data_IF_938022034610
#
_entry.id   IF_938022034610
#
_cell.length_a   1.000
_cell.length_b   1.000
_cell.length_c   1.000
_cell.angle_alpha   90.00
_cell.angle_beta   90.00
_cell.angle_gamma   90.00
#
_symmetry.space_group_name_H-M   'P 1'
#
loop_
_entity.id
_entity.type
_entity.pdbx_description
1 polymer ?
#
# COMPACT_ATOMS: atom_id res chain seq x y z
N UNK A 1 1.14 -25.34 -11.32
CA UNK A 1 2.05 -24.34 -11.12
C UNK A 1 3.33 -24.45 -12.03
N UNK A 2 3.00 -25.36 -13.51
CA UNK A 2 4.24 -25.15 -14.66
C UNK A 2 3.94 -23.80 -15.35
N UNK A 3 4.92 -23.48 -15.51
CA UNK A 3 5.05 -21.86 -16.37
C UNK A 3 4.41 -20.74 -15.31
N UNK A 4 4.30 -20.97 -13.98
CA UNK A 4 3.41 -19.59 -13.43
C UNK A 4 4.62 -18.46 -13.43
N UNK A 5 5.61 -18.99 -13.14
CA UNK A 5 6.78 -17.86 -13.09
C UNK A 5 7.01 -17.47 -13.94
N UNK A 6 6.93 -17.75 -14.92
CA UNK A 6 7.15 -17.30 -16.82
C UNK A 6 6.31 -16.50 -16.53
N UNK A 7 4.70 -16.48 -16.86
CA UNK A 7 3.33 -16.22 -16.61
C UNK A 7 3.75 -14.62 -15.81
N UNK A 8 3.85 -14.67 -14.59
CA UNK A 8 3.96 -13.49 -13.83
C UNK A 8 5.35 -12.47 -14.11
N UNK A 9 5.88 -13.12 -14.67
CA UNK A 9 7.17 -12.10 -15.09
C UNK A 9 7.29 -11.33 -16.63
N UNK A 10 6.07 -12.19 -16.73
CA UNK A 10 5.52 -10.91 -18.18
C UNK A 10 5.21 -9.45 -17.95
N UNK A 11 4.48 -9.57 -16.81
CA UNK A 11 4.31 -8.07 -15.70
C UNK A 11 4.74 -7.47 -14.72
N UNK A 12 5.61 -8.49 -14.01
CA UNK A 12 6.61 -8.11 -13.10
C UNK A 12 7.82 -8.22 -13.62
N UNK A 13 8.61 -6.94 -13.79
CA UNK A 13 9.67 -6.79 -14.45
C UNK A 13 10.75 -6.37 -13.66
N UNK A 14 12.06 -7.12 -13.89
CA UNK A 14 13.20 -6.60 -13.14
C UNK A 14 13.52 -7.45 -11.88
N UNK A 15 12.69 -8.38 -11.62
CA UNK A 15 12.51 -9.02 -10.54
C UNK A 15 12.27 -10.41 -10.38
N UNK A 16 13.62 -10.98 -11.49
CA UNK A 16 13.07 -12.89 -11.81
C UNK A 16 13.20 -13.69 -10.79
N UNK A 17 14.48 -13.56 -9.89
CA UNK A 17 14.75 -14.23 -8.60
C UNK A 17 13.72 -14.01 -7.77
N UNK A 18 13.07 -12.76 -7.63
CA UNK A 18 12.29 -12.69 -6.14
C UNK A 18 10.67 -13.58 -7.02
N UNK A 19 10.31 -13.56 -8.13
CA UNK A 19 9.06 -14.24 -8.38
C UNK A 19 9.75 -15.07 -8.34
N UNK A 20 10.46 -16.12 -8.65
CA UNK A 20 10.84 -17.50 -8.91
C UNK A 20 10.67 -18.08 -7.20
N UNK A 21 11.39 -17.14 -5.92
CA UNK A 21 11.36 -17.43 -4.77
C UNK A 21 10.04 -17.49 -4.38
N UNK A 22 9.23 -16.18 -4.66
CA UNK A 22 7.37 -16.19 -4.48
C UNK A 22 6.67 -16.91 -5.13
N UNK A 23 6.92 -17.68 -5.63
CA UNK A 23 6.54 -18.76 -6.58
C UNK A 23 5.98 -20.65 -5.97
N UNK A 24 7.66 -20.41 -5.51
CA UNK A 24 8.16 -21.49 -5.01
C UNK A 24 8.11 -21.58 -3.56
N UNK A 25 7.31 -20.43 -2.55
CA UNK A 25 7.20 -20.26 -1.32
C UNK A 25 6.36 -20.77 -1.42
N UNK A 26 4.69 -20.33 -2.61
CA UNK A 26 3.39 -20.39 -2.55
C UNK A 26 2.99 -21.56 -2.92
N UNK A 27 4.03 -22.50 -3.96
CA UNK A 27 4.20 -23.99 -3.99
C UNK A 27 3.96 -24.83 -2.69
N UNK A 28 5.55 -24.35 -1.79
CA UNK A 28 5.42 -25.23 -0.86
C UNK A 28 4.53 -26.17 -0.02
N UNK A 29 3.37 -25.26 0.23
CA UNK A 29 2.35 -26.06 0.79
C UNK A 29 1.40 -27.03 -0.32
N UNK A 30 1.80 -27.37 -1.48
CA UNK A 30 1.00 -28.19 -2.17
C UNK A 30 1.68 -29.34 -2.67
N UNK A 31 3.55 -29.45 -2.08
CA UNK A 31 4.68 -30.78 -1.96
C UNK A 31 4.38 -30.98 -1.02
N UNK A 32 4.65 -30.35 0.30
CA UNK A 32 4.57 -30.78 1.52
C UNK A 32 3.41 -31.39 2.29
N UNK A 33 2.35 -30.62 2.19
CA UNK A 33 1.07 -30.85 2.75
C UNK A 33 1.24 -29.67 3.49
N UNK A 34 -0.64 -29.82 4.42
CA UNK A 34 -0.33 -28.85 5.21
C UNK A 34 -1.13 -29.32 6.52
N UNK A 35 -0.79 -29.21 7.69
CA UNK A 35 -1.36 -29.95 8.88
C UNK A 35 -2.45 -29.26 9.07
N UNK A 36 -3.48 -28.81 9.18
CA UNK A 36 -4.29 -27.80 10.22
C UNK A 36 -4.43 -28.13 11.18
N UNK A 37 -4.27 -26.99 12.10
CA UNK A 37 -4.68 -25.48 11.82
C UNK A 37 -3.59 -24.54 11.90
N UNK A 38 -2.15 -25.12 11.60
CA UNK A 38 -1.16 -24.28 10.98
C UNK A 38 -0.90 -23.61 9.76
N UNK A 39 -0.43 -22.29 9.82
CA UNK A 39 -0.72 -21.93 8.77
C UNK A 39 -0.18 -22.50 7.42
N UNK A 40 -0.62 -22.18 5.94
CA UNK A 40 0.14 -22.94 4.92
C UNK A 40 1.86 -22.52 4.35
N UNK A 41 2.03 -20.99 4.63
CA UNK A 41 3.69 -20.71 5.15
C UNK A 41 3.30 -19.93 5.32
N UNK A 42 4.64 -19.81 6.44
CA UNK A 42 5.46 -18.13 6.44
C UNK A 42 6.11 -17.56 5.79
N UNK A 43 6.40 -16.24 4.93
CA UNK A 43 7.12 -16.30 4.38
C UNK A 43 7.46 -14.72 4.40
N UNK A 44 8.84 -14.33 4.55
CA UNK A 44 9.19 -12.98 4.61
C UNK A 44 9.60 -12.61 3.53
N UNK A 45 9.13 -11.43 3.05
CA UNK A 45 9.46 -10.44 1.57
C UNK A 45 10.02 -9.77 2.17
N UNK A 46 11.55 -9.18 1.56
CA UNK A 46 12.36 -8.82 2.30
C UNK A 46 13.20 -7.54 0.49
N UNK A 47 13.34 -6.43 1.21
CA UNK A 47 13.28 -5.25 0.21
C UNK A 47 13.37 -3.97 0.58
N UNK A 48 14.23 -3.07 -0.87
CA UNK A 48 13.73 -1.59 -0.64
C UNK A 48 12.19 -1.84 -0.98
N UNK A 49 11.97 -0.09 -0.29
CA UNK A 49 10.66 0.38 -0.61
C UNK A 49 10.50 0.62 -1.85
N UNK A 50 9.16 0.36 -2.46
CA UNK A 50 9.15 0.75 -4.47
C UNK A 50 9.75 -0.52 -5.52
N UNK A 51 10.04 -1.66 -4.52
CA UNK A 51 10.86 -2.47 -5.43
C UNK A 51 10.03 -3.14 -5.97
N UNK A 52 9.01 -3.33 -6.09
CA UNK A 52 7.72 -4.07 -6.41
C UNK A 52 7.15 -5.07 -5.58
N UNK A 53 7.62 -5.44 -4.28
CA UNK A 53 6.98 -6.85 -3.84
C UNK A 53 5.60 -6.61 -3.51
N UNK A 54 4.92 -5.93 -3.16
CA UNK A 54 3.24 -5.75 -3.47
C UNK A 54 2.75 -6.56 -4.66
N UNK A 55 3.42 -5.52 -5.94
CA UNK A 55 2.65 -5.89 -7.01
C UNK A 55 2.98 -7.29 -7.44
N UNK A 56 4.43 -7.81 -7.19
CA UNK A 56 4.50 -9.29 -7.82
C UNK A 56 3.59 -10.47 -6.70
N UNK A 57 3.39 -10.06 -5.58
CA UNK A 57 2.49 -11.04 -4.87
C UNK A 57 1.21 -10.59 -5.12
N UNK A 58 0.61 -10.06 -5.58
CA UNK A 58 -0.82 -9.48 -6.10
C UNK A 58 -0.55 -10.24 -7.51
N UNK A 59 -0.23 -9.88 -8.12
CA UNK A 59 -0.10 -10.63 -9.37
C UNK A 59 0.32 -11.87 -9.63
N UNK A 60 1.12 -12.69 -8.49
CA UNK A 60 1.06 -13.94 -8.33
C UNK A 60 0.04 -14.68 -8.07
N UNK A 61 -1.07 -14.40 -6.85
CA UNK A 61 -2.09 -14.28 -6.16
C UNK A 61 -3.58 -14.40 -7.38
N UNK A 62 -2.96 -13.04 -8.12
CA UNK A 62 -4.66 -13.69 -9.62
C UNK A 62 -4.19 -14.23 -10.29
N UNK A 63 -2.87 -14.97 -10.85
CA UNK A 63 -2.75 -15.63 -11.79
C UNK A 63 -3.16 -17.00 -11.21
N UNK A 64 -2.90 -17.39 -9.57
CA UNK A 64 -3.09 -18.81 -9.25
C UNK A 64 -4.43 -18.57 -8.88
N UNK A 65 -5.09 -17.87 -8.73
CA UNK A 65 -6.02 -17.49 -8.78
C UNK A 65 -7.27 -18.03 -9.82
N UNK A 66 -6.88 -17.62 -11.01
CA UNK A 66 -7.10 -17.62 -12.80
C UNK A 66 -7.01 -19.42 -12.91
N UNK A 67 -5.94 -20.34 -12.09
CA UNK A 67 -5.71 -21.35 -12.33
C UNK A 67 -6.34 -22.18 -10.82
N UNK A 68 -7.24 -21.59 -10.25
CA UNK A 68 -7.97 -22.21 -9.13
C UNK A 68 -6.86 -23.08 -7.88
N UNK A 69 -5.28 -22.70 -8.05
CA UNK A 69 -4.84 -22.83 -7.01
C UNK A 69 -5.03 -22.17 -5.89
N UNK A 70 -5.73 -21.18 -5.67
CA UNK A 70 -6.50 -20.58 -5.00
C UNK A 70 -7.68 -19.71 -5.17
N UNK A 71 -8.28 -20.03 -4.14
CA UNK A 71 -10.08 -19.79 -4.03
C UNK A 71 -10.25 -18.21 -4.19
N UNK A 72 -9.09 -17.04 -4.12
CA UNK A 72 -9.45 -15.81 -4.78
C UNK A 72 -7.97 -14.99 -4.87
N UNK A 73 -8.02 -13.93 -5.43
CA UNK A 73 -6.76 -13.17 -5.52
C UNK A 73 -6.92 -12.65 -4.68
N UNK A 74 -7.93 -12.29 -3.55
CA UNK A 74 -7.73 -11.19 -2.46
C UNK A 74 -7.04 -11.38 -1.55
N UNK A 75 -6.38 -10.77 -1.17
CA UNK A 75 -5.10 -10.68 0.15
C UNK A 75 -5.93 -9.40 1.17
N UNK A 76 -5.57 -10.19 2.29
CA UNK A 76 -5.74 -9.34 4.04
C UNK A 76 -4.35 -8.55 4.44
N UNK A 77 -4.43 -7.20 4.45
CA UNK A 77 -3.09 -6.56 5.09
C UNK A 77 -3.87 -6.28 6.45
N UNK A 78 -2.83 -6.29 7.28
CA UNK A 78 -3.12 -5.83 8.65
C UNK A 78 -1.66 -5.21 9.04
N UNK A 79 -1.86 -3.72 8.62
CA UNK A 79 -0.53 -2.67 9.52
C UNK A 79 -0.50 -3.00 10.89
N UNK A 80 0.52 -3.38 11.10
CA UNK A 80 1.05 -3.37 12.96
C UNK A 80 1.25 -2.03 12.79
N UNK A 81 1.44 -0.89 12.32
CA UNK A 81 2.04 0.52 12.92
C UNK A 81 0.39 1.02 13.53
N UNK A 82 -0.55 0.44 13.46
CA UNK A 82 -1.80 1.04 13.85
C UNK A 82 -1.83 0.63 15.26
N UNK A 83 -1.15 -0.79 15.52
CA UNK A 83 -1.24 -1.10 16.93
C UNK A 83 -0.03 -0.90 17.86
N UNK A 84 0.12 0.42 18.26
CA UNK A 84 1.87 0.92 18.87
C UNK A 84 1.72 0.45 20.46
N UNK A 85 0.87 0.05 21.06
CA UNK A 85 0.72 0.46 22.30
C UNK A 85 -0.40 -0.90 22.94
N UNK A 86 -0.24 -0.91 24.11
CA UNK A 86 -1.56 -2.28 24.99
C UNK A 86 -2.65 -1.52 24.77
N UNK A 87 -3.16 -0.71 24.55
CA UNK A 87 -4.03 -0.04 24.67
C UNK A 87 -4.59 -0.06 23.39
N UNK A 88 -4.39 -0.04 22.45
CA UNK A 88 -4.84 -0.95 21.13
C UNK A 88 -5.34 -2.53 21.15
N UNK A 89 -5.39 -3.42 21.70
CA UNK A 89 -5.68 -4.57 22.03
C UNK A 89 -7.05 -4.79 21.74
N UNK A 90 -8.08 -4.12 21.84
CA UNK A 90 -9.16 -4.74 21.26
C UNK A 90 -9.36 -4.35 19.74
N UNK A 91 -8.80 -3.27 19.46
CA UNK A 91 -8.80 -2.79 17.69
C UNK A 91 -8.08 -3.66 17.23
N UNK A 92 -6.87 -4.35 17.72
CA UNK A 92 -5.30 -5.58 16.91
C UNK A 92 -6.66 -6.43 16.89
N UNK A 93 -7.10 -6.94 18.02
CA UNK A 93 -7.76 -8.41 17.69
C UNK A 93 -8.91 -8.50 17.02
N UNK A 94 -9.58 -7.81 16.69
CA UNK A 94 -10.95 -7.08 16.31
C UNK A 94 -10.69 -7.53 14.23
N UNK A 95 -9.40 -6.61 14.58
CA UNK A 95 -8.75 -6.57 12.38
C UNK A 95 -7.70 -7.57 12.30
N UNK A 96 -7.12 -8.47 13.37
CA UNK A 96 -6.49 -9.55 13.12
C UNK A 96 -7.99 -11.11 13.32
N UNK A 97 -8.65 -10.85 14.08
CA UNK A 97 -10.05 -11.69 13.61
C UNK A 97 -10.78 -11.63 12.07
N UNK A 98 -11.28 -10.32 11.76
CA UNK A 98 -11.49 -10.05 10.72
C UNK A 98 -10.47 -10.53 8.98
N UNK A 99 -9.41 -9.85 9.28
CA UNK A 99 -8.05 -11.03 8.72
C UNK A 99 -7.89 -12.39 8.23
N UNK A 100 -7.95 -13.06 9.58
CA UNK A 100 -7.87 -14.61 9.30
C UNK A 100 -9.28 -15.09 8.59
N UNK A 101 -10.77 -14.63 8.64
CA UNK A 101 -11.68 -15.00 8.52
C UNK A 101 -12.04 -14.16 6.67
N UNK A 102 -11.50 -13.54 6.21
CA UNK A 102 -11.52 -12.62 5.06
C UNK A 102 -11.70 -13.79 4.08
N UNK A 103 -12.08 -13.10 2.97
CA UNK A 103 -12.19 -14.59 1.69
C UNK A 103 -10.87 -14.26 1.44
N UNK A 104 -10.02 -15.02 0.64
CA UNK A 104 -8.75 -15.36 0.10
C UNK A 104 -7.77 -15.89 1.34
N UNK A 105 -6.60 -16.65 1.04
CA UNK A 105 -5.79 -17.25 1.82
C UNK A 105 -4.35 -16.52 1.93
N UNK A 106 -4.36 -15.34 1.88
CA UNK A 106 -3.06 -14.56 2.06
C UNK A 106 -3.27 -13.46 3.06
N UNK A 107 -3.22 -13.72 3.83
CA UNK A 107 -2.82 -12.50 5.04
C UNK A 107 -1.48 -12.14 5.38
N UNK A 108 -0.92 -10.50 5.10
CA UNK A 108 -0.13 -9.51 5.37
C UNK A 108 0.08 -8.81 6.33
N UNK A 109 1.48 -8.78 6.40
CA UNK A 109 1.21 -8.21 7.74
C UNK A 109 2.60 -7.33 7.49
N UNK A 110 2.47 -5.98 8.11
CA UNK A 110 3.37 -4.65 7.19
C UNK A 110 4.05 -3.76 8.85
N UNK A 111 5.29 -2.99 8.59
CA UNK A 111 5.48 -2.45 9.71
C UNK A 111 5.33 -3.10 10.88
N UNK A 112 6.03 -4.49 11.15
CA UNK A 112 5.83 -4.85 12.66
C UNK A 112 6.95 -4.63 13.62
N UNK A 113 8.05 -3.79 12.81
CA UNK A 113 8.81 -2.88 13.88
C UNK A 113 8.45 -1.65 15.00
N UNK A 114 6.77 -1.14 14.22
CA UNK A 114 6.19 -0.16 15.07
C UNK A 114 5.24 -0.70 16.12
N UNK A 115 5.11 -2.01 15.90
CA UNK A 115 4.24 -2.72 16.98
C UNK A 115 4.14 -2.62 18.58
N UNK A 116 3.62 -2.91 19.10
CA UNK A 116 3.79 -3.61 20.64
C UNK A 116 3.82 -4.76 20.55
N UNK A 117 4.86 -4.99 21.32
CA UNK A 117 5.61 -6.56 21.50
C UNK A 117 4.74 -7.62 22.01
N UNK A 118 3.57 -7.29 22.90
CA UNK A 118 2.76 -8.01 23.03
C UNK A 118 1.82 -8.91 22.02
N UNK A 119 1.87 -7.62 21.14
CA UNK A 119 0.72 -8.27 19.57
C UNK A 119 1.92 -9.02 19.05
N UNK A 120 2.80 -8.96 18.97
CA UNK A 120 3.90 -9.34 17.66
C UNK A 120 4.17 -10.83 18.27
N UNK A 121 3.87 -11.16 19.77
CA UNK A 121 3.84 -12.37 20.23
C UNK A 121 2.65 -13.35 20.03
N UNK A 122 1.53 -12.33 20.08
CA UNK A 122 0.32 -13.45 19.28
C UNK A 122 0.56 -14.06 18.01
N UNK A 123 1.18 -13.04 17.17
CA UNK A 123 1.04 -13.51 15.77
C UNK A 123 2.79 -14.25 16.04
N UNK A 124 3.36 -14.38 16.76
CA UNK A 124 4.49 -14.90 16.54
C UNK A 124 3.97 -16.79 17.05
N UNK A 125 2.92 -16.59 17.84
CA UNK A 125 2.39 -18.13 18.41
C UNK A 125 1.44 -18.07 17.58
N UNK A 126 0.99 -17.87 16.84
CA UNK A 126 -0.09 -18.19 14.99
C UNK A 126 1.03 -19.03 14.25
N UNK A 127 2.06 -18.47 14.07
CA UNK A 127 3.21 -18.59 12.85
C UNK A 127 4.01 -20.23 13.81
N UNK A 128 4.41 -20.24 14.90
CA UNK A 128 4.77 -21.10 15.24
C UNK A 128 4.20 -22.68 15.92
N UNK A 129 2.91 -21.78 16.73
CA UNK A 129 1.78 -23.32 17.58
C UNK A 129 0.63 -23.16 16.44
N UNK A 130 0.18 -23.10 15.35
CA UNK A 130 -0.45 -23.05 14.81
C UNK A 130 -2.16 -22.32 15.24
N UNK A 131 -2.11 -21.96 16.32
CA UNK A 131 -2.95 -21.15 17.60
C UNK A 131 -2.28 -19.95 18.00
N UNK A 132 -3.08 -19.14 18.96
CA UNK A 132 -2.48 -17.91 19.58
C UNK A 132 -3.92 -17.87 20.85
N UNK A 133 -3.37 -17.78 22.63
CA UNK A 133 -4.41 -17.89 22.96
C UNK A 133 -5.22 -16.24 22.90
N UNK A 134 -5.94 -15.82 23.39
CA UNK A 134 -6.47 -14.23 23.05
C UNK A 134 -6.60 -13.82 25.35
N UNK A 135 -6.25 -12.98 25.59
CA UNK A 135 -6.31 -12.52 26.57
C UNK A 135 -7.94 -12.56 27.51
N UNK A 136 -9.00 -12.61 26.76
CA UNK A 136 -10.00 -12.76 27.78
C UNK A 136 -10.92 -13.95 26.82
N UNK A 137 -12.06 -14.10 26.86
CA UNK A 137 -13.36 -14.91 26.29
C UNK A 137 -13.80 -13.93 25.15
N UNK A 138 -14.24 -14.29 23.89
CA UNK A 138 -14.77 -13.26 22.83
C UNK A 138 -15.90 -13.92 22.47
N UNK A 139 -17.44 -13.42 22.29
CA UNK A 139 -18.67 -13.86 21.48
C UNK A 139 -18.18 -13.36 20.10
N UNK A 140 -18.77 -14.10 19.10
CA UNK A 140 -18.97 -13.31 17.10
C UNK A 140 -19.74 -13.05 17.28
N UNK A 141 -20.40 -11.72 16.72
CA UNK A 141 -21.49 -11.05 16.98
C UNK A 141 -21.83 -11.88 15.34
N UNK A 142 -23.50 -11.44 14.88
CA UNK A 142 -23.77 -11.65 13.41
C UNK A 142 -23.03 -11.81 12.90
N UNK A 143 -22.91 -10.04 12.88
CA UNK A 143 -21.38 -9.47 11.58
C UNK A 143 -20.25 -10.00 11.64
N UNK A 144 -19.65 -10.31 12.66
CA UNK A 144 -18.36 -11.58 12.23
C UNK A 144 -17.83 -10.55 13.21
N UNK A 145 -17.69 -9.81 14.26
CA UNK A 145 -16.97 -8.89 15.36
C UNK A 145 -16.53 -9.53 16.55
N UNK A 146 -15.96 -10.35 17.11
CA UNK A 146 -15.01 -10.36 18.53
C UNK A 146 -16.14 -9.11 19.33
N UNK A 147 -16.71 -9.61 20.29
CA UNK A 147 -17.49 -9.06 21.53
C UNK A 147 -16.91 -9.87 23.02
N UNK A 148 -16.05 -8.98 23.85
CA UNK A 148 -15.52 -9.41 25.13
C UNK A 148 -17.26 -10.10 25.98
N UNK A 149 -16.66 -11.22 25.84
CA UNK A 149 -18.01 -12.01 26.83
C UNK A 149 -17.49 -12.11 28.40
N UNK A 150 -16.16 -10.73 28.82
CA UNK A 150 -15.76 -11.22 29.93
C UNK A 150 -15.82 -12.35 30.84
N UNK A 151 -16.60 -12.03 32.12
CA UNK A 151 -15.95 -13.70 32.77
C UNK A 151 -17.26 -14.80 32.67
N UNK A 152 -18.25 -14.36 31.74
CA UNK A 152 -19.22 -15.54 31.22
C UNK A 152 -18.88 -16.89 30.51
N UNK A 153 -19.64 -17.56 30.87
CA UNK A 153 -19.25 -19.25 30.45
C UNK A 153 -20.34 -19.53 28.95
N UNK A 154 -20.21 -18.67 28.17
CA UNK A 154 -21.30 -18.05 27.28
C UNK A 154 -21.28 -19.54 26.09
N UNK A 155 -21.76 -20.55 25.41
CA UNK A 155 -21.31 -21.65 24.37
C UNK A 155 -21.01 -20.72 23.33
N UNK A 156 -19.96 -21.38 22.32
CA UNK A 156 -19.38 -20.35 21.49
C UNK A 156 -18.84 -19.42 21.58
N UNK A 157 -17.68 -19.16 23.14
CA UNK A 157 -16.82 -18.02 23.48
C UNK A 157 -15.53 -18.98 22.31
N UNK A 158 -15.28 -17.79 21.95
CA UNK A 158 -13.72 -17.93 21.35
C UNK A 158 -12.50 -17.47 22.24
N UNK A 159 -11.51 -18.16 22.73
CA UNK A 159 -10.52 -18.15 23.54
C UNK A 159 -9.06 -18.27 22.87
N UNK A 160 -9.11 -18.66 21.31
CA UNK A 160 -8.25 -18.74 20.58
C UNK A 160 -8.32 -18.43 19.49
N UNK A 161 -7.56 -18.53 18.81
CA UNK A 161 -7.27 -18.10 17.27
C UNK A 161 -6.57 -19.15 16.51
N UNK A 162 -6.70 -19.24 15.25
CA UNK A 162 -6.02 -20.22 14.39
C UNK A 162 -5.09 -19.52 13.05
N UNK A 163 -4.62 -19.31 11.95
CA UNK A 163 -4.28 -19.17 11.27
C UNK A 163 -5.02 -19.38 10.17
N UNK A 164 -6.58 -20.40 10.14
CA UNK A 164 -7.23 -20.62 9.48
C UNK A 164 -7.54 -20.95 8.00
N UNK A 165 -5.88 -21.52 7.76
CA UNK A 165 -5.14 -22.53 6.71
C UNK A 165 -4.61 -21.02 5.22
N UNK A 166 -4.18 -20.13 6.33
CA UNK A 166 -3.44 -19.01 5.25
C UNK A 166 -2.08 -18.97 5.59
N UNK A 167 -1.55 -18.17 4.55
CA UNK A 167 -0.60 -18.02 4.00
C UNK A 167 0.17 -16.82 4.85
N UNK A 168 0.61 -16.68 6.15
CA UNK A 168 1.31 -15.48 6.48
C UNK A 168 2.76 -14.78 5.59
N UNK A 169 2.16 -13.56 5.40
CA UNK A 169 3.40 -12.95 4.87
C UNK A 169 3.61 -12.04 5.84
N UNK A 170 5.12 -11.67 5.59
CA UNK A 170 5.64 -10.46 6.74
C UNK A 170 6.63 -9.83 5.30
N UNK A 171 6.06 -8.33 5.51
CA UNK A 171 6.99 -7.51 4.89
C UNK A 171 7.93 -6.85 5.78
N UNK A 172 9.41 -6.59 5.17
CA UNK A 172 10.33 -6.10 5.69
C UNK A 172 11.54 -5.62 4.87
N UNK A 173 11.91 -4.16 5.38
CA UNK A 173 12.75 -3.85 4.54
C UNK A 173 14.54 -4.18 4.89
N UNK A 174 14.12 -5.14 5.45
CA UNK A 174 15.56 -5.91 6.08
C UNK A 174 15.29 -7.00 6.19
N UNK A 175 16.64 -7.98 6.36
CA UNK A 175 16.34 -9.59 5.71
C UNK A 175 16.29 -10.07 7.29
N UNK A 176 16.11 -11.49 7.53
CA UNK A 176 15.81 -12.29 8.59
C UNK A 176 16.28 -12.01 9.74
N UNK A 177 17.33 -11.69 9.92
CA UNK A 177 18.20 -11.20 11.42
C UNK A 177 17.16 -10.12 11.91
N UNK A 178 15.97 -9.34 11.46
CA UNK A 178 15.71 -7.91 12.21
C UNK A 178 14.18 -8.85 12.91
N UNK A 179 13.96 -9.63 12.30
CA UNK A 179 12.64 -10.87 12.72
C UNK A 179 13.47 -11.32 13.79
N UNK A 180 14.33 -11.93 13.82
CA UNK A 180 14.51 -12.87 15.50
C UNK A 180 14.70 -11.29 16.50
N UNK A 181 15.09 -10.52 16.08
CA UNK A 181 15.13 -9.24 17.56
C UNK A 181 13.67 -8.78 17.93
N UNK A 182 12.75 -8.71 16.90
CA UNK A 182 10.77 -8.68 17.45
C UNK A 182 10.52 -9.76 17.72
N UNK A 183 10.70 -10.69 17.44
CA UNK A 183 9.33 -12.41 17.19
C UNK A 183 10.00 -13.42 18.45
N UNK A 184 11.51 -13.16 18.08
CA UNK A 184 12.35 -14.22 18.76
C UNK A 184 13.18 -15.38 17.98
N UNK A 185 13.94 -16.15 17.99
CA UNK A 185 14.15 -17.14 17.40
C UNK A 185 13.74 -18.43 17.09
N UNK A 186 12.20 -18.85 17.40
CA UNK A 186 11.11 -19.83 17.18
C UNK A 186 10.51 -19.50 16.12
N UNK A 187 10.43 -18.17 15.81
CA UNK A 187 9.86 -17.45 14.87
C UNK A 187 10.31 -17.56 13.63
N UNK A 188 11.67 -17.22 13.65
CA UNK A 188 12.52 -17.36 12.40
C UNK A 188 12.71 -18.66 12.28
N UNK A 189 12.95 -20.03 12.89
CA UNK A 189 12.56 -21.51 12.85
C UNK A 189 11.19 -21.55 11.17
N UNK A 190 10.28 -21.02 11.75
CA UNK A 190 8.99 -21.04 11.66
C UNK A 190 8.98 -20.42 10.14
N UNK A 191 9.67 -19.47 9.74
CA UNK A 191 10.03 -18.69 8.29
C UNK A 191 10.36 -19.46 7.14
N UNK A 192 9.27 -20.72 6.63
CA UNK A 192 9.73 -21.33 5.44
C UNK A 192 10.50 -20.64 4.48
N UNK A 193 10.38 -19.63 3.58
CA UNK A 193 10.84 -19.06 2.45
C UNK A 193 11.11 -17.28 3.07
N UNK A 194 12.29 -16.82 2.19
CA UNK A 194 12.54 -15.66 2.33
C UNK A 194 12.93 -15.19 1.04
N UNK A 195 12.47 -13.92 0.37
CA UNK A 195 12.20 -13.56 -0.82
C UNK A 195 12.75 -12.05 -0.88
N UNK A 196 13.71 -11.84 -1.20
CA UNK A 196 14.44 -10.63 -1.43
C UNK A 196 14.43 -10.04 -2.65
N UNK A 197 13.84 -8.44 -2.99
CA UNK A 197 13.88 -8.15 -4.16
C UNK A 197 14.93 -7.40 -4.24
N UNK A 198 15.49 -7.07 -5.59
CA UNK A 198 16.90 -6.12 -5.64
C UNK A 198 16.36 -4.60 -6.75
N UNK A 199 17.36 -4.04 -6.25
CA UNK A 199 17.08 -2.55 -7.01
C UNK A 199 17.16 -2.76 -8.70
N UNK A 200 16.35 -2.25 -9.44
CA UNK A 200 16.11 -2.30 -10.81
C UNK A 200 16.99 -1.68 -11.56
N UNK A 201 17.59 -2.57 -12.45
CA UNK A 201 18.35 -2.23 -13.43
C UNK A 201 17.92 -1.12 -14.50
N UNK A 202 18.68 -0.59 -15.14
CA UNK A 202 18.01 0.76 -15.82
C UNK A 202 17.69 0.31 -17.16
N UNK A 203 17.55 -0.93 -17.54
CA UNK A 203 16.89 -1.52 -19.03
C UNK A 203 15.86 -1.63 -18.17
N UNK A 204 15.17 -2.41 -16.78
CA UNK A 204 14.08 -2.95 -16.40
C UNK A 204 13.39 -1.20 -16.43
N UNK A 205 14.07 -0.36 -16.07
CA UNK A 205 12.91 0.81 -15.65
C UNK A 205 12.75 1.18 -17.13
N UNK A 206 13.51 1.33 -18.30
CA UNK A 206 12.96 1.61 -19.33
C UNK A 206 11.81 0.66 -20.11
N UNK A 207 12.41 -0.33 -19.49
CA UNK A 207 10.95 -1.64 -19.78
C UNK A 207 9.12 -1.49 -19.45
N UNK A 208 9.58 -1.01 -18.12
CA UNK A 208 8.33 -0.63 -17.71
C UNK A 208 7.92 0.83 -17.70
N UNK A 209 8.79 1.73 -17.59
CA UNK A 209 8.47 2.88 -18.57
C UNK A 209 7.39 3.06 -20.01
N UNK A 210 8.12 1.99 -20.98
CA UNK A 210 7.62 2.03 -22.25
C UNK A 210 6.00 0.61 -21.91
N UNK A 211 6.05 -0.12 -20.94
CA UNK A 211 4.91 -0.35 -20.78
C UNK A 211 3.54 0.52 -20.00
N UNK A 212 4.24 1.47 -19.18
CA UNK A 212 3.49 2.60 -18.56
C UNK A 212 2.57 3.42 -19.65
N UNK A 213 3.82 3.89 -20.62
CA UNK A 213 3.54 4.61 -21.61
C UNK A 213 2.65 4.05 -22.58
N UNK A 214 2.78 2.67 -22.85
CA UNK A 214 1.74 2.02 -23.55
C UNK A 214 -0.05 2.09 -22.58
N UNK A 215 0.28 1.83 -21.97
CA UNK A 215 -1.35 1.68 -21.49
C UNK A 215 -1.93 2.80 -21.10
N UNK A 216 -0.90 4.25 -21.08
CA UNK A 216 -1.24 5.56 -21.14
C UNK A 216 -1.95 5.82 -22.48
N UNK A 217 -1.25 5.59 -23.69
CA UNK A 217 -1.41 5.47 -24.84
C UNK A 217 -3.17 4.93 -25.23
N UNK A 218 -3.23 3.79 -25.08
CA UNK A 218 -4.55 3.25 -25.05
C UNK A 218 -5.72 3.99 -24.10
N UNK A 219 -5.15 4.45 -22.93
CA UNK A 219 -6.25 5.10 -22.35
C UNK A 219 -6.72 6.91 -22.81
N UNK A 220 -5.54 6.84 -23.36
CA UNK A 220 -5.56 8.41 -24.15
C UNK A 220 -6.56 8.36 -24.89
N UNK A 221 -6.48 6.71 -26.15
CA UNK A 221 -7.18 6.52 -27.28
C UNK A 221 -8.45 6.50 -27.03
N UNK A 222 -9.02 5.64 -25.65
CA UNK A 222 -10.05 4.63 -25.46
C UNK A 222 -10.85 6.16 -24.51
N UNK A 223 -10.18 7.30 -24.07
CA UNK A 223 -11.25 8.01 -22.95
C UNK A 223 -11.19 9.22 -23.82
N UNK A 224 -9.97 9.92 -24.05
CA UNK A 224 -9.83 11.06 -24.54
C UNK A 224 -9.98 11.07 -26.81
N UNK A 225 -10.12 9.66 -26.55
CA UNK A 225 -10.17 9.71 -28.68
C UNK A 225 -8.84 10.37 -29.29
N UNK A 226 -7.92 10.77 -28.88
CA UNK A 226 -6.33 11.12 -28.88
C UNK A 226 -5.92 10.25 -29.43
N UNK A 227 -4.36 10.21 -30.15
CA UNK A 227 -3.61 9.58 -30.52
C UNK A 227 -2.39 10.11 -30.00
N UNK A 228 -1.82 9.36 -28.65
CA UNK A 228 -0.52 9.82 -27.91
C UNK A 228 0.75 8.96 -28.90
N UNK A 229 1.83 10.25 -28.93
CA UNK A 229 2.89 9.92 -29.51
C UNK A 229 3.88 10.13 -28.22
N UNK A 230 5.17 9.51 -28.36
CA UNK A 230 6.20 9.66 -26.94
C UNK A 230 7.43 8.57 -27.53
N UNK A 231 8.56 9.20 -27.83
CA UNK A 231 9.60 9.02 -28.04
C UNK A 231 10.94 8.64 -27.21
N UNK A 232 11.88 7.93 -27.42
CA UNK A 232 12.24 7.79 -26.06
C UNK A 232 13.04 8.75 -25.24
N UNK A 233 13.03 9.94 -25.50
CA UNK A 233 12.69 11.01 -24.26
C UNK A 233 12.07 11.30 -23.42
N UNK A 234 10.66 10.95 -23.62
CA UNK A 234 9.72 10.46 -23.01
C UNK A 234 10.00 9.07 -21.93
N UNK A 235 10.65 7.98 -22.13
CA UNK A 235 10.77 6.77 -22.06
C UNK A 235 11.25 7.43 -20.89
N UNK A 236 12.55 7.75 -21.06
CA UNK A 236 14.01 8.03 -20.09
C UNK A 236 13.17 8.86 -19.02
N UNK A 237 12.27 10.43 -19.39
CA UNK A 237 12.03 10.74 -18.72
C UNK A 237 10.63 10.31 -17.30
N UNK A 238 10.25 9.17 -18.10
CA UNK A 238 9.58 8.68 -17.03
C UNK A 238 10.05 6.98 -16.38
N UNK A 239 11.07 6.93 -16.95
CA UNK A 239 11.56 5.96 -16.23
C UNK A 239 13.21 6.69 -14.90
N UNK A 240 12.68 8.31 -15.01
CA UNK A 240 13.97 8.45 -14.33
C UNK A 240 12.85 9.23 -12.27
N UNK A 241 11.71 9.28 -12.97
CA UNK A 241 10.45 9.31 -11.93
C UNK A 241 10.68 8.24 -10.77
N UNK A 242 11.24 7.10 -10.73
CA UNK A 242 11.74 5.74 -10.03
C UNK A 242 12.69 6.75 -9.02
N UNK A 243 11.97 7.18 -7.73
CA UNK A 243 12.74 7.68 -6.56
C UNK A 243 12.58 6.72 -5.61
N UNK A 244 13.51 6.87 -4.76
CA UNK A 244 14.20 5.76 -3.55
C UNK A 244 12.73 5.72 -2.61
N UNK A 245 11.90 6.49 -2.50
CA UNK A 245 10.69 6.98 -2.02
C UNK A 245 9.32 6.38 -2.44
N UNK A 246 9.39 6.81 -3.48
CA UNK A 246 8.17 6.07 -5.00
C UNK A 246 8.66 4.99 -5.19
N UNK A 247 10.06 4.53 -5.49
CA UNK A 247 9.65 3.47 -6.60
C UNK A 247 9.44 3.23 -7.99
N UNK A 248 8.60 1.78 -8.13
CA UNK A 248 8.91 2.10 -9.20
C UNK A 248 7.26 2.40 -9.61
N UNK A 249 6.31 2.61 -8.18
CA UNK A 249 5.31 3.49 -9.13
C UNK A 249 4.78 4.71 -8.87
N UNK A 250 5.98 5.87 -9.13
CA UNK A 250 6.45 6.46 -9.53
C UNK A 250 6.50 6.84 -11.27
N UNK A 251 6.56 5.92 -11.90
CA UNK A 251 6.32 5.65 -13.37
C UNK A 251 4.63 5.91 -13.81
N UNK A 252 3.59 5.28 -13.04
CA UNK A 252 2.44 4.87 -12.71
C UNK A 252 2.03 6.70 -12.79
N UNK A 253 2.54 6.91 -11.57
CA UNK A 253 1.82 8.19 -10.98
C UNK A 253 2.15 9.37 -11.71
N UNK A 254 3.34 9.15 -12.57
CA UNK A 254 3.92 9.83 -13.64
C UNK A 254 2.74 9.92 -14.58
N UNK A 255 2.87 8.93 -15.61
CA UNK A 255 1.72 8.43 -16.22
C UNK A 255 0.30 8.86 -16.39
N UNK A 256 -0.62 8.93 -15.08
CA UNK A 256 -1.17 9.42 -14.44
C UNK A 256 -1.48 10.34 -13.99
N UNK A 257 -0.40 11.22 -13.89
CA UNK A 257 -0.28 13.40 -14.00
C UNK A 257 -0.46 13.23 -15.51
N UNK A 258 0.22 12.57 -16.02
CA UNK A 258 -0.08 13.38 -17.69
C UNK A 258 -1.41 12.96 -18.63
N UNK A 259 -1.84 12.28 -17.71
CA UNK A 259 -3.49 11.74 -18.59
C UNK A 259 -4.25 12.50 -18.07
N UNK A 260 -4.28 13.33 -16.75
CA UNK A 260 -4.87 14.25 -15.99
C UNK A 260 -5.04 15.53 -16.87
N UNK A 261 -3.42 16.23 -16.99
CA UNK A 261 -3.48 17.42 -17.61
C UNK A 261 -3.75 17.17 -18.98
N UNK A 262 -3.59 16.35 -19.62
CA UNK A 262 -4.42 16.21 -21.11
C UNK A 262 -5.43 16.15 -21.12
N UNK A 263 -6.16 15.43 -19.97
CA UNK A 263 -8.06 15.18 -19.26
C UNK A 263 -8.29 17.22 -19.31
N UNK A 264 -6.96 17.87 -18.71
CA UNK A 264 -7.63 19.09 -18.79
C UNK A 264 -8.14 20.15 -19.82
N UNK A 265 -6.88 19.84 -20.47
CA UNK A 265 -6.63 20.41 -22.27
C UNK A 265 -7.97 20.07 -22.55
N UNK A 266 -8.44 19.12 -22.69
CA UNK A 266 -9.57 18.86 -23.23
C UNK A 266 -10.89 19.13 -22.95
N UNK A 267 -11.10 19.34 -21.63
CA UNK A 267 -12.09 20.09 -20.85
C UNK A 267 -12.10 21.52 -20.86
N UNK A 268 -10.78 22.17 -21.08
CA UNK A 268 -10.99 24.00 -21.83
C UNK A 268 -10.98 24.12 -22.85
N UNK A 269 -11.25 22.99 -23.55
CA UNK A 269 -11.21 23.03 -24.89
C UNK A 269 -12.11 23.24 -25.45
N UNK A 270 -13.43 23.87 -25.91
CA UNK A 270 -14.90 23.59 -26.35
C UNK A 270 -15.12 22.84 -27.73
N UNK A 271 -14.12 22.51 -27.97
CA UNK A 271 -14.14 21.66 -29.29
C UNK A 271 -13.98 20.09 -29.18
N UNK A 272 -14.66 18.98 -29.87
CA UNK A 272 -14.30 17.58 -30.11
C UNK A 272 -12.50 17.43 -30.30
N UNK A 273 -11.52 17.31 -29.58
CA UNK A 273 -10.11 16.79 -30.22
C UNK A 273 -10.66 15.76 -30.70
N UNK A 274 -9.67 15.35 -31.70
CA UNK A 274 -9.65 14.54 -32.87
C UNK A 274 -7.92 15.03 -33.05
N UNK A 275 -7.04 13.75 -33.02
CA UNK A 275 -5.99 14.05 -33.65
C UNK A 275 -4.30 13.20 -32.55
N UNK A 276 -3.39 13.97 -33.41
CA UNK A 276 -2.64 13.11 -32.24
C UNK A 276 -1.63 14.13 -31.79
N UNK A 277 -1.55 13.51 -30.19
CA UNK A 277 -0.70 14.31 -29.07
C UNK A 277 0.35 14.26 -29.17
N UNK A 278 1.49 14.82 -29.74
CA UNK A 278 3.10 14.23 -29.35
C UNK A 278 3.80 14.82 -28.30
N UNK A 279 4.55 13.76 -27.28
CA UNK A 279 5.01 14.83 -26.26
C UNK A 279 6.57 14.97 -26.76
N UNK A 280 6.82 15.47 -25.67
CA UNK A 280 8.86 16.00 -26.03
C UNK A 280 9.47 15.96 -24.51
N UNK A 281 10.18 15.46 -24.06
CA UNK A 281 11.09 15.51 -22.77
C UNK A 281 11.66 16.84 -23.09
N UNK A 282 11.73 18.33 -21.80
CA UNK A 282 12.78 18.73 -21.96
C UNK A 282 13.47 19.24 -20.59
N UNK A 283 14.46 19.57 -20.40
CA UNK A 283 15.11 19.88 -19.16
C UNK A 283 14.03 20.21 -17.86
N UNK A 284 13.11 21.45 -18.20
CA UNK A 284 12.23 21.63 -17.55
C UNK A 284 11.05 21.05 -17.29
N UNK A 285 10.74 19.72 -17.67
CA UNK A 285 9.40 18.94 -17.97
C UNK A 285 8.82 18.21 -19.08
N UNK A 286 7.52 17.61 -19.04
CA UNK A 286 7.14 17.73 -20.42
C UNK A 286 6.68 18.63 -21.36
N UNK A 287 6.29 18.52 -22.95
CA UNK A 287 5.33 19.50 -23.22
C UNK A 287 4.61 18.49 -24.20
N UNK A 288 3.83 19.25 -24.83
CA UNK A 288 2.90 18.36 -25.57
C UNK A 288 2.57 19.38 -26.77
N UNK A 289 2.12 18.58 -28.29
CA UNK A 289 1.50 19.12 -29.08
C UNK A 289 0.84 18.81 -29.78
N UNK A 290 -0.55 19.42 -29.97
CA UNK A 290 -1.55 18.84 -30.41
C UNK A 290 -1.54 19.13 -32.37
N UNK A 291 -2.02 17.96 -33.06
CA UNK A 291 -1.26 17.57 -34.79
C UNK A 291 -0.66 18.69 -34.72
N UNK A 292 0.87 18.79 -34.58
CA UNK A 292 1.89 19.41 -35.05
C UNK A 292 1.59 21.52 -34.34
N UNK A 293 0.92 21.60 -33.46
CA UNK A 293 1.13 23.31 -33.29
C UNK A 293 2.12 23.12 -32.12
N UNK A 294 2.09 24.58 -31.71
CA UNK A 294 3.46 24.84 -31.40
C UNK A 294 3.36 24.30 -29.61
N UNK A 295 4.74 23.32 -29.46
CA UNK A 295 4.79 23.01 -28.18
C UNK A 295 4.89 23.44 -26.74
N UNK A 296 3.92 23.49 -25.83
CA UNK A 296 3.17 24.23 -24.62
C UNK A 296 3.95 22.72 -23.46
N UNK A 297 3.94 24.00 -22.61
CA UNK A 297 4.12 22.97 -21.23
C UNK A 297 2.97 22.07 -20.28
N UNK A 298 3.11 20.45 -20.76
CA UNK A 298 1.85 19.79 -20.27
C UNK A 298 2.05 20.01 -18.84
N UNK A 299 2.25 20.50 -18.08
CA UNK A 299 1.99 20.53 -16.47
C UNK A 299 1.40 22.13 -16.15
N UNK A 300 1.66 23.10 -17.08
CA UNK A 300 0.77 24.25 -16.66
C UNK A 300 -0.69 23.80 -17.18
N UNK A 301 -1.32 22.61 -17.29
CA UNK A 301 -2.50 23.27 -17.36
C UNK A 301 -3.18 22.21 -16.13
N UNK A 302 -2.40 21.87 -15.28
CA UNK A 302 -2.85 21.33 -14.25
C UNK A 302 -3.30 22.44 -13.50
N UNK A 303 -3.94 22.48 -12.17
CA UNK A 303 -4.86 23.33 -11.20
C UNK A 303 -3.59 23.23 -10.21
N UNK A 304 -3.06 24.41 -10.28
CA UNK A 304 -1.76 24.79 -9.11
C UNK A 304 -1.92 24.29 -7.78
N UNK A 305 -3.60 23.85 -7.44
CA UNK A 305 -4.12 23.76 -6.23
C UNK A 305 -3.33 22.07 -5.28
N UNK A 306 -2.81 21.24 -6.36
CA UNK A 306 -2.97 19.94 -6.19
C UNK A 306 -1.21 19.62 -5.67
N UNK A 307 -0.34 20.48 -6.27
CA UNK A 307 1.30 19.65 -5.74
C UNK A 307 2.17 20.50 -5.09
N UNK A 308 1.68 21.58 -4.57
CA UNK A 308 2.56 22.55 -3.57
C UNK A 308 1.95 22.51 -2.29
N UNK A 309 0.73 22.79 -2.23
CA UNK A 309 -0.16 22.76 -1.04
C UNK A 309 0.31 22.11 -0.07
N UNK A 310 0.45 20.99 0.17
CA UNK A 310 0.48 20.02 1.21
C UNK A 310 2.24 20.42 1.61
N UNK A 311 2.95 20.42 1.31
CA UNK A 311 4.57 20.47 1.63
C UNK A 311 4.57 21.99 1.53
N UNK A 312 4.10 22.94 1.23
CA UNK A 312 3.98 23.63 1.64
C UNK A 312 3.14 24.59 2.55
N UNK A 313 1.89 24.32 3.27
CA UNK A 313 0.99 23.96 4.24
C UNK A 313 2.18 23.67 5.51
N UNK A 314 2.45 22.63 5.13
CA UNK A 314 3.78 21.75 6.09
C UNK A 314 4.50 22.26 6.37
N UNK A 315 5.12 22.80 5.47
CA UNK A 315 6.26 23.77 6.05
C UNK A 315 6.07 25.26 6.55
N UNK A 316 4.94 25.34 6.04
CA UNK A 316 4.30 26.89 7.05
C UNK A 316 3.84 26.50 8.57
N UNK A 317 3.43 25.18 8.54
CA UNK A 317 3.45 24.84 9.79
C UNK A 317 4.76 24.55 11.05
N UNK A 318 5.51 24.05 10.23
CA UNK A 318 6.91 23.78 10.45
C UNK A 318 7.54 25.13 10.92
N UNK A 319 7.47 25.91 10.10
CA UNK A 319 8.25 27.47 10.10
C UNK A 319 7.57 28.23 11.86
N UNK A 320 6.09 27.37 12.04
CA UNK A 320 6.06 28.15 13.28
C UNK A 320 6.44 27.86 14.72
N UNK A 321 7.29 28.95 15.34
CA UNK A 321 7.98 28.73 16.54
C UNK A 321 7.52 27.89 17.65
N UNK A 322 7.81 26.37 18.29
CA UNK A 322 7.34 25.79 19.33
C UNK A 322 6.14 25.19 18.79
N UNK A 323 5.32 24.79 20.00
CA UNK A 323 4.08 24.26 19.54
C UNK A 323 4.02 22.33 18.73
N UNK A 324 5.39 21.80 19.32
CA UNK A 324 5.62 20.97 18.56
C UNK A 324 4.47 19.61 19.16
N UNK A 325 4.13 19.46 20.17
CA UNK A 325 2.99 18.56 20.54
C UNK A 325 1.90 18.64 19.22
N UNK A 326 1.36 20.11 18.97
CA UNK A 326 0.00 20.48 17.98
C UNK A 326 0.74 19.97 16.78
N UNK A 327 1.89 20.19 15.96
CA UNK A 327 2.56 19.61 15.07
C UNK A 327 2.45 18.23 15.17
N UNK A 328 2.85 17.15 15.99
CA UNK A 328 2.89 16.03 15.81
C UNK A 328 1.59 15.44 15.56
N UNK A 329 0.76 16.17 16.29
CA UNK A 329 -0.98 15.48 16.87
C UNK A 329 -1.83 16.15 15.30
N UNK A 330 -1.37 16.89 14.49
CA UNK A 330 -1.66 17.27 13.36
C UNK A 330 -1.39 16.60 11.70
N UNK A 331 0.17 16.21 12.40
CA UNK A 331 0.62 14.98 11.30
C UNK A 331 0.14 13.57 11.71
N UNK A 332 -0.14 13.39 12.83
CA UNK A 332 -0.77 12.15 13.07
C UNK A 332 -1.90 11.78 13.00
N UNK A 333 -3.23 13.06 12.99
CA UNK A 333 -4.06 12.99 12.40
C UNK A 333 -4.06 12.28 10.39
N UNK A 334 -3.42 13.38 10.11
CA UNK A 334 -3.47 13.00 8.58
C UNK A 334 -2.85 11.75 8.48
N UNK A 335 -1.95 10.98 9.07
CA UNK A 335 -1.35 9.61 8.75
C UNK A 335 -2.84 8.59 9.20
N UNK A 336 -3.59 9.06 10.01
CA UNK A 336 -4.59 8.15 10.43
C UNK A 336 -5.76 8.65 9.75
N UNK A 337 -5.94 9.44 8.83
CA UNK A 337 -6.76 9.33 7.59
C UNK A 337 -6.19 8.95 6.10
N UNK A 338 -5.01 8.81 6.25
CA UNK A 338 -4.56 7.80 5.00
C UNK A 338 -4.04 6.30 5.42
N UNK A 339 -4.58 6.05 6.70
CA UNK A 339 -4.79 4.55 6.93
C UNK A 339 -5.96 4.51 7.09
N UNK A 340 -6.95 5.16 7.31
CA UNK A 340 -8.71 4.84 7.31
C UNK A 340 -8.75 4.81 5.85
N UNK A 341 -8.57 5.79 4.76
CA UNK A 341 -8.40 5.24 3.27
C UNK A 341 -8.45 4.14 2.89
N UNK A 342 -6.86 3.67 3.31
CA UNK A 342 -6.59 2.24 2.64
C UNK A 342 -6.91 1.02 3.59
N UNK A 343 -7.70 1.16 4.79
CA UNK A 343 -8.29 0.36 5.41
C UNK A 343 -9.75 -0.14 4.42
N UNK A 344 -10.71 1.49 3.73
CA UNK A 344 -11.27 1.28 3.10
C UNK A 344 -11.34 0.94 1.97
N UNK A 345 -10.34 1.06 1.39
CA UNK A 345 -9.73 0.41 0.10
C UNK A 345 -9.84 -1.49 -0.03
N UNK A 346 -9.25 -1.57 1.00
CA UNK A 346 -9.23 -3.28 1.71
C UNK A 346 -10.18 -3.58 2.09
N UNK A 347 -11.10 -2.61 2.02
CA UNK A 347 -12.82 -3.45 2.66
C UNK A 347 -13.08 -3.62 3.75
N UNK A 348 -12.33 -3.29 4.66
CA UNK A 348 -12.34 -3.18 6.19
C UNK A 348 -13.18 -2.38 6.61
N UNK A 349 -13.94 -2.13 7.41
CA UNK A 349 -15.21 -0.76 8.01
C UNK A 349 -14.27 -0.23 8.81
N UNK A 350 -14.39 0.98 8.52
CA UNK A 350 -13.38 2.47 8.81
C UNK A 350 -14.37 2.71 10.10
N UNK A 351 -14.10 3.58 11.23
CA UNK A 351 -14.89 4.01 11.55
C UNK A 351 -14.89 5.79 11.18
N UNK A 352 -16.01 6.75 11.49
CA UNK A 352 -16.00 7.83 11.02
C UNK A 352 -15.15 8.42 12.29
N UNK A 353 -14.59 9.30 11.56
CA UNK A 353 -13.30 9.74 12.21
C UNK A 353 -13.93 11.32 12.66
N UNK A 354 -14.35 11.56 13.96
CA UNK A 354 -14.47 12.78 14.60
C UNK A 354 -13.88 13.84 14.07
N UNK A 355 -13.92 15.16 13.60
CA UNK A 355 -13.27 16.23 13.14
C UNK A 355 -13.29 17.24 14.14
N UNK A 356 -14.33 17.15 14.88
CA UNK A 356 -14.46 18.22 16.13
C UNK A 356 -12.84 18.29 16.46
N UNK A 357 -12.65 19.57 16.71
CA UNK A 357 -11.10 20.26 17.28
C UNK A 357 -11.81 21.23 18.26
N UNK A 358 -11.02 21.43 19.75
CA UNK A 358 -11.33 22.33 20.48
C UNK A 358 -9.92 23.29 20.72
N UNK A 359 -9.34 24.28 19.88
CA UNK A 359 -8.51 25.04 20.44
C UNK A 359 -8.31 25.77 21.62
N UNK A 360 -7.50 25.32 22.80
CA UNK A 360 -7.51 25.79 23.39
C UNK A 360 -6.05 26.73 23.90
N UNK A 361 -5.88 27.28 25.01
CA UNK A 361 -4.59 27.78 25.29
C UNK A 361 -4.78 29.42 25.39
N UNK A 362 -3.48 30.48 26.23
CA UNK A 362 -3.73 31.48 26.47
C UNK A 362 -4.19 32.69 25.17
N UNK A 363 -4.50 34.28 25.14
CA UNK A 363 -4.49 35.12 24.56
C UNK A 363 -3.47 35.01 23.60
N UNK A 364 -3.39 35.62 22.18
CA UNK A 364 -2.18 35.70 21.61
C UNK A 364 -1.48 34.69 21.25
N UNK A 365 -1.30 33.55 21.61
CA UNK A 365 -0.99 32.36 21.39
C UNK A 365 -1.05 31.15 19.77
N UNK A 366 -1.16 32.34 18.51
CA UNK A 366 -1.47 31.92 17.31
C UNK A 366 -2.74 30.42 17.16
N UNK A 367 -3.77 30.97 18.28
CA UNK A 367 -4.51 29.34 18.24
C UNK A 367 -5.81 29.85 16.59
N UNK A 368 -5.60 30.70 16.41
CA UNK A 368 -6.94 30.93 15.04
C UNK A 368 -5.88 31.05 13.70
N UNK A 369 -4.69 31.09 13.81
CA UNK A 369 -3.50 30.36 12.75
C UNK A 369 -3.44 29.35 12.17
N UNK A 370 -3.17 28.80 13.87
CA UNK A 370 -2.95 27.37 13.56
C UNK A 370 -3.88 26.68 13.27
N UNK A 371 -5.57 26.97 13.60
CA UNK A 371 -6.48 26.17 13.31
C UNK A 371 -7.07 26.39 11.87
N UNK A 372 -6.56 27.82 11.08
CA UNK A 372 -6.59 27.81 10.00
C UNK A 372 -5.65 26.87 8.82
N UNK A 373 -4.60 27.00 9.13
CA UNK A 373 -3.46 26.04 8.95
C UNK A 373 -4.14 24.77 8.76
N UNK A 374 -4.45 24.20 9.80
CA UNK A 374 -4.76 23.00 10.02
C UNK A 374 -5.98 22.45 9.09
N UNK A 375 -7.04 23.72 9.25
CA UNK A 375 -8.41 23.40 8.18
C UNK A 375 -7.52 23.24 6.74
N UNK A 376 -6.60 23.96 6.24
CA UNK A 376 -6.03 23.99 5.08
C UNK A 376 -5.34 23.01 4.66
N UNK A 377 -4.88 22.20 5.40
CA UNK A 377 -4.02 21.03 5.67
C UNK A 377 -5.17 19.75 5.30
N UNK A 378 -5.95 19.57 6.46
CA UNK A 378 -7.13 18.89 6.27
C UNK A 378 -7.53 18.89 4.76
N UNK A 379 -7.93 20.06 4.75
CA UNK A 379 -8.58 20.20 3.23
C UNK A 379 -7.58 19.69 1.95
N UNK A 380 -5.93 20.20 1.89
CA UNK A 380 -5.11 19.36 0.95
C UNK A 380 -5.19 18.13 0.71
N UNK A 381 -5.15 16.98 2.39
CA UNK A 381 -5.15 15.72 2.30
C UNK A 381 -6.08 15.07 1.81
N UNK A 382 -8.02 15.65 1.77
CA UNK A 382 -9.18 15.24 0.96
C UNK A 382 -9.83 14.78 1.98
N UNK A 383 -9.51 15.42 3.67
CA UNK A 383 -10.18 15.09 4.45
C UNK A 383 -11.53 16.27 4.73
#
# INVERSE_FOLDING_TARGET
FEGLATEVKKTVLGQDAFVDGVVRAMRRPFVLGTEAPVARNVILLSGAPGTGRHFALEETARIMAARGLLQSDKTAVLDLALYPDAGSEKLFLQDLYAALHAPGEILIFEHYESCYPGFLKTIADLATKGSAPLSSRYLVNKEGILVDAGTALAPGAVSRIDPCGKYLIFFSHKGREVLADKFGAPFVSAVGDVCTTTAFAREDLAAMAAQELNALAQKVRTRLRLTLTAGADVRDYVAAQCSKEKGAAGLKLCCDRIFRALSEYCLQTDTALTGTVALTAVPEGLQFALNGAAPADLFSLLPTEYTGAVDEIRAELDALVGLAPVKDYVFGLADNLQVQQRRAAAGFKTASLSMHMIFTGNPGTGKTTIARLVAKYLKAIGA
#
